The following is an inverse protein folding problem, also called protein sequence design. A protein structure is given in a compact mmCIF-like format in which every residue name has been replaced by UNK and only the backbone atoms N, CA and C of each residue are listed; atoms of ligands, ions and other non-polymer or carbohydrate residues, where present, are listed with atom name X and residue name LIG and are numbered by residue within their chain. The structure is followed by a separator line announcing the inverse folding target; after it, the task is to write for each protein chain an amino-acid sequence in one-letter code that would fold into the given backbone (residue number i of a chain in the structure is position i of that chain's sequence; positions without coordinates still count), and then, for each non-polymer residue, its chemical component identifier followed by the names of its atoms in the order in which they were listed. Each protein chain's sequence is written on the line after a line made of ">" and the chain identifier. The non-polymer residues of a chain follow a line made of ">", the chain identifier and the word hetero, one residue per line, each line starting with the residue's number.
data_IF_688074098678
#
_entry.id   IF_688074098678
#
_cell.length_a   1.000
_cell.length_b   1.000
_cell.length_c   1.000
_cell.angle_alpha   90.00
_cell.angle_beta   90.00
_cell.angle_gamma   90.00
#
_symmetry.space_group_name_H-M   'P 1'
#
loop_
_entity.id
_entity.type
_entity.pdbx_description
1 polymer ?
#
# COMPACT_ATOMS: atom_id res chain seq x y z
N UNK A 1 6.22 24.91 -14.60
CA UNK A 1 5.96 23.14 -14.77
C UNK A 1 5.83 22.43 -13.71
N UNK A 2 4.44 21.47 -13.84
CA UNK A 2 3.30 21.55 -12.93
C UNK A 2 3.71 19.94 -13.18
N UNK A 3 4.34 19.51 -11.37
CA UNK A 3 4.26 17.72 -11.29
C UNK A 3 2.88 17.55 -10.97
N UNK A 4 2.33 16.67 -11.86
CA UNK A 4 1.20 16.37 -11.70
C UNK A 4 1.69 14.54 -10.56
N UNK A 5 1.63 14.88 -9.71
CA UNK A 5 1.64 13.75 -8.56
C UNK A 5 0.38 12.69 -8.62
N UNK A 6 0.48 11.79 -9.83
CA UNK A 6 -0.37 10.57 -9.78
C UNK A 6 0.01 9.40 -8.79
N UNK A 7 -0.86 9.80 -7.88
CA UNK A 7 -0.99 8.87 -6.46
C UNK A 7 -1.75 7.78 -7.11
N UNK A 8 -1.33 6.71 -7.03
CA UNK A 8 -1.56 5.84 -7.52
C UNK A 8 -2.16 4.77 -6.25
N UNK A 9 -3.13 5.51 -5.62
CA UNK A 9 -3.78 4.98 -4.11
C UNK A 9 -4.35 3.67 -4.88
N UNK A 10 -3.69 2.44 -4.09
CA UNK A 10 -4.52 1.49 -4.25
C UNK A 10 -5.28 1.50 -2.84
N UNK A 11 -6.67 1.32 -3.48
CA UNK A 11 -8.06 1.47 -2.80
C UNK A 11 -8.17 0.43 -1.50
N UNK A 12 -7.11 0.59 -0.56
CA UNK A 12 -7.88 0.52 0.88
C UNK A 12 -8.76 0.79 1.33
N UNK A 13 -10.15 0.38 1.40
CA UNK A 13 -11.26 0.54 1.52
C UNK A 13 -10.98 1.26 2.76
N UNK A 14 -10.48 2.24 3.28
CA UNK A 14 -10.85 3.47 4.62
C UNK A 14 -11.58 2.96 5.51
N UNK A 15 -11.30 2.17 6.68
CA UNK A 15 -11.97 2.33 7.84
C UNK A 15 -11.57 3.18 8.27
N UNK A 16 -12.67 4.53 8.06
CA UNK A 16 -12.27 5.72 8.39
C UNK A 16 -12.13 5.74 10.31
N UNK A 17 -10.60 5.43 10.42
CA UNK A 17 -10.66 5.90 12.08
C UNK A 17 -9.93 6.74 12.43
N UNK A 18 -10.46 7.69 13.49
CA UNK A 18 -9.97 9.39 13.65
C UNK A 18 -8.50 9.09 13.79
N UNK A 19 -8.03 10.23 13.73
CA UNK A 19 -6.43 9.96 13.71
C UNK A 19 -5.76 10.32 15.29
N UNK A 20 -3.74 9.79 15.20
CA UNK A 20 -2.92 10.30 15.75
C UNK A 20 -1.50 9.92 16.34
N UNK A 21 -0.49 10.13 16.67
CA UNK A 21 0.95 9.11 16.60
C UNK A 21 1.01 10.09 18.05
N UNK A 22 1.23 9.06 19.07
CA UNK A 22 2.31 9.07 20.18
C UNK A 22 2.86 7.52 20.55
N UNK A 23 3.94 7.62 20.99
CA UNK A 23 4.33 6.57 22.08
C UNK A 23 3.55 6.28 22.46
N UNK A 24 2.99 4.82 22.99
CA UNK A 24 2.33 4.64 24.11
C UNK A 24 2.69 3.52 25.32
N UNK A 25 2.41 3.61 26.61
CA UNK A 25 3.02 3.36 27.52
C UNK A 25 2.38 2.53 28.38
N UNK A 26 0.98 1.79 27.85
CA UNK A 26 0.21 1.09 28.67
C UNK A 26 0.06 -0.71 28.22
N UNK A 27 -0.61 -1.00 28.49
CA UNK A 27 -1.30 -2.38 28.21
C UNK A 27 -2.25 -2.23 27.22
N UNK A 28 -2.42 -2.88 26.15
CA UNK A 28 -3.40 -2.96 25.64
C UNK A 28 -4.86 -3.44 25.71
N UNK A 29 -5.90 -2.93 25.15
CA UNK A 29 -7.49 -3.28 25.31
C UNK A 29 -8.29 -3.97 24.51
N UNK A 30 -7.13 -4.53 23.51
CA UNK A 30 -8.11 -4.97 22.39
C UNK A 30 -6.97 -5.20 21.35
N UNK A 31 -7.14 -6.45 20.62
CA UNK A 31 -6.30 -7.52 19.86
C UNK A 31 -6.77 -8.17 19.50
N UNK A 32 -6.50 -8.04 17.66
CA UNK A 32 -7.00 -8.87 16.91
C UNK A 32 -6.61 -8.96 15.65
N UNK A 33 -6.62 -10.47 14.89
CA UNK A 33 -6.01 -10.60 14.21
C UNK A 33 -7.23 -10.58 12.74
N UNK A 34 -7.34 -10.06 12.07
CA UNK A 34 -7.81 -10.69 10.58
C UNK A 34 -7.33 -10.68 9.62
N UNK A 35 -8.36 -11.67 8.45
CA UNK A 35 -7.40 -12.53 7.18
C UNK A 35 -8.65 -12.06 6.41
N UNK A 36 -8.33 -11.48 5.24
CA UNK A 36 -9.32 -11.45 4.06
C UNK A 36 -8.88 -11.80 2.53
N UNK A 37 -9.71 -12.11 1.80
CA UNK A 37 -9.54 -12.34 0.12
C UNK A 37 -10.46 -11.86 -0.39
N UNK A 38 -9.54 -11.38 -1.45
CA UNK A 38 -10.79 -10.49 -2.64
C UNK A 38 -9.86 -10.37 -4.32
N UNK A 39 -10.54 -9.72 -5.22
CA UNK A 39 -10.19 -9.45 -5.98
C UNK A 39 -10.29 -7.77 -6.32
N UNK A 40 -9.83 -7.30 -7.27
CA UNK A 40 -9.82 -5.47 -7.06
C UNK A 40 -9.48 -5.68 -9.04
N UNK A 41 -9.87 -4.45 -9.79
CA UNK A 41 -9.58 -4.30 -10.94
C UNK A 41 -9.51 -2.67 -10.84
N UNK A 42 -7.87 -1.83 -10.97
CA UNK A 42 -7.40 -0.50 -10.64
C UNK A 42 -6.90 -0.10 -11.58
N UNK A 43 -6.86 1.31 -12.02
CA UNK A 43 -6.03 1.69 -12.68
C UNK A 43 -4.21 1.92 -12.47
N UNK A 44 -3.32 1.93 -13.16
CA UNK A 44 -2.29 1.68 -13.01
C UNK A 44 -1.40 2.55 -14.12
N UNK A 45 -0.84 3.76 -13.05
CA UNK A 45 0.22 4.10 -13.98
C UNK A 45 1.72 3.82 -14.96
N UNK A 46 1.69 2.82 -15.06
CA UNK A 46 2.66 2.15 -15.12
C UNK A 46 4.36 2.64 -14.33
N UNK A 47 4.84 1.49 -13.64
CA UNK A 47 5.74 1.95 -12.81
C UNK A 47 7.03 2.51 -13.30
N UNK A 48 8.44 3.42 -13.17
CA UNK A 48 9.63 2.76 -14.21
C UNK A 48 9.54 3.24 -15.36
N UNK A 49 8.44 4.34 -15.95
CA UNK A 49 8.45 4.72 -17.05
C UNK A 49 7.30 3.45 -18.45
N UNK A 50 6.83 2.40 -17.58
CA UNK A 50 6.11 1.52 -18.55
C UNK A 50 4.79 2.44 -18.93
N UNK A 51 3.90 1.80 -19.90
CA UNK A 51 2.59 2.09 -20.06
C UNK A 51 1.29 1.99 -19.47
N UNK A 52 1.09 3.15 -19.12
CA UNK A 52 -0.71 2.91 -18.34
C UNK A 52 -1.68 2.03 -18.74
N UNK A 53 -1.86 1.61 -17.67
CA UNK A 53 -3.45 0.55 -18.22
C UNK A 53 -4.09 0.66 -16.98
N UNK A 54 -4.46 -1.24 -16.78
CA UNK A 54 -5.21 -1.38 -16.04
C UNK A 54 -4.40 -2.85 -15.09
N UNK A 55 -4.66 -3.18 -13.80
CA UNK A 55 -3.78 -4.06 -13.19
C UNK A 55 -5.41 -4.87 -12.74
N UNK A 56 -5.46 -6.00 -12.73
CA UNK A 56 -6.70 -7.23 -11.93
C UNK A 56 -5.45 -7.59 -10.93
N UNK A 57 -5.99 -7.72 -9.84
CA UNK A 57 -4.94 -8.53 -8.41
C UNK A 57 -6.45 -9.49 -7.46
N UNK A 58 -5.52 -10.26 -7.49
CA UNK A 58 -6.21 -11.40 -6.54
C UNK A 58 -5.52 -11.56 -5.36
N UNK A 59 -5.95 -11.05 -4.40
CA UNK A 59 -4.86 -11.18 -2.88
C UNK A 59 -5.33 -11.71 -1.62
N UNK A 60 -4.52 -12.19 -0.69
CA UNK A 60 -5.19 -12.17 0.50
C UNK A 60 -4.26 -11.47 1.64
N UNK A 61 -4.93 -10.69 2.36
CA UNK A 61 -4.35 -10.10 3.76
C UNK A 61 -4.71 -11.41 4.91
N UNK A 62 -3.20 -10.44 5.43
CA UNK A 62 -3.71 -10.53 6.64
C UNK A 62 -2.75 -9.50 7.48
N UNK A 63 -4.06 -8.92 8.58
CA UNK A 63 -3.35 -7.98 9.83
C UNK A 63 -3.50 -7.89 10.87
N UNK A 64 -2.81 -7.39 12.03
CA UNK A 64 -3.09 -7.49 13.51
C UNK A 64 -3.00 -6.21 13.75
N UNK A 65 -4.26 -5.99 14.66
CA UNK A 65 -4.62 -4.94 15.22
C UNK A 65 -4.24 -4.69 16.96
N UNK A 66 -3.72 -3.42 17.04
CA UNK A 66 -3.50 -3.70 18.18
C UNK A 66 -3.95 -2.42 18.80
N UNK A 67 -5.39 -2.49 19.80
CA UNK A 67 -5.91 -0.71 20.65
C UNK A 67 -5.48 -1.02 21.56
N UNK A 68 -5.45 0.18 22.04
CA UNK A 68 -4.73 1.27 23.71
C UNK A 68 -5.85 1.75 24.12
N UNK A 69 -6.26 1.91 25.71
CA UNK A 69 -7.42 2.79 26.30
C UNK A 69 -7.28 4.06 25.66
N UNK A 70 -5.95 4.73 25.44
CA UNK A 70 -6.17 6.50 25.26
C UNK A 70 -6.23 6.43 23.81
N UNK A 71 -6.77 5.59 23.19
CA UNK A 71 -7.45 5.74 21.83
C UNK A 71 -6.19 5.76 20.72
N UNK A 72 -4.94 4.97 20.94
CA UNK A 72 -3.83 4.97 20.30
C UNK A 72 -4.41 3.28 19.80
N UNK A 73 -3.38 3.12 18.52
CA UNK A 73 -4.13 2.34 18.28
C UNK A 73 -3.00 1.79 16.73
N UNK A 74 -2.41 0.35 16.86
CA UNK A 74 -1.39 -0.09 15.60
C UNK A 74 -2.23 -0.92 14.79
N UNK A 75 -1.64 -0.52 13.34
CA UNK A 75 -2.30 -2.00 12.80
C UNK A 75 -0.88 -2.51 11.82
N UNK A 76 -0.66 -3.45 11.61
CA UNK A 76 0.16 -4.24 11.01
C UNK A 76 -0.24 -5.60 10.25
N UNK A 77 0.38 -5.17 8.78
CA UNK A 77 0.12 -6.33 7.97
C UNK A 77 0.39 -6.90 6.95
N UNK A 78 0.22 -7.89 6.12
CA UNK A 78 0.63 -8.27 4.92
C UNK A 78 -0.71 -8.08 3.53
N UNK A 79 -0.50 -7.99 2.54
CA UNK A 79 -1.05 -8.46 1.27
C UNK A 79 -0.08 -8.96 0.61
N UNK A 80 -0.43 -10.30 -0.07
CA UNK A 80 0.32 -11.08 -0.55
C UNK A 80 -0.65 -11.74 -2.07
N UNK A 81 -0.56 -11.54 -3.39
CA UNK A 81 -1.21 -12.13 -4.38
C UNK A 81 -0.75 -12.49 -5.85
N UNK A 82 -1.73 -12.27 -6.83
CA UNK A 82 -1.53 -12.67 -8.15
C UNK A 82 -1.76 -11.07 -8.72
N UNK A 83 -0.85 -10.79 -10.14
CA UNK A 83 -1.89 -9.78 -10.75
C UNK A 83 -1.33 -10.16 -12.53
N UNK A 84 -2.46 -9.73 -13.05
CA UNK A 84 -2.37 -9.49 -14.30
C UNK A 84 -2.99 -7.66 -14.74
N UNK A 85 -1.69 -7.39 -15.70
CA UNK A 85 -1.48 -5.65 -16.44
C UNK A 85 -1.81 -6.09 -17.76
N UNK A 86 -2.88 -5.18 -17.67
CA UNK A 86 -2.85 -4.95 -19.41
C UNK A 86 -2.89 -3.50 -19.70
N UNK A 87 -2.11 -3.24 -20.55
CA UNK A 87 -1.64 -1.75 -21.19
C UNK A 87 -2.94 -1.39 -21.68
N UNK A 88 -3.00 0.27 -21.73
CA UNK A 88 -3.98 0.56 -22.04
C UNK A 88 -3.87 0.98 -23.88
N UNK A 89 -2.60 1.50 -23.91
CA UNK A 89 -2.01 0.82 -25.50
C UNK A 89 -1.86 -0.52 -25.84
N UNK A 90 -2.66 -0.96 -26.89
CA UNK A 90 -2.14 -2.58 -27.36
C UNK A 90 -1.00 -2.75 -27.91
N UNK A 91 -0.17 -1.95 -28.36
CA UNK A 91 1.17 -1.90 -28.57
C UNK A 91 2.10 -2.62 -27.71
N UNK A 92 1.94 -1.88 -26.45
CA UNK A 92 2.72 -2.03 -25.31
C UNK A 92 2.30 -3.71 -24.66
N UNK A 93 3.37 -4.43 -23.88
CA UNK A 93 3.29 -5.80 -23.45
C UNK A 93 2.40 -5.88 -22.41
N UNK A 94 1.27 -6.57 -22.01
CA UNK A 94 1.02 -7.33 -21.04
C UNK A 94 2.33 -7.85 -19.89
N UNK A 95 1.34 -8.16 -18.84
CA UNK A 95 2.31 -8.92 -18.19
C UNK A 95 1.61 -9.27 -16.92
N UNK A 96 2.20 -10.60 -16.16
CA UNK A 96 1.28 -11.05 -14.80
C UNK A 96 2.70 -11.46 -13.49
N UNK A 97 1.93 -11.77 -12.32
CA UNK A 97 3.10 -12.16 -11.78
C UNK A 97 2.46 -12.16 -10.24
N UNK A 98 3.46 -11.89 -9.16
CA UNK A 98 2.99 -12.15 -8.06
C UNK A 98 3.35 -10.68 -7.15
N UNK A 99 2.64 -10.35 -6.50
CA UNK A 99 3.61 -9.03 -5.42
C UNK A 99 3.29 -9.28 -3.84
N UNK A 100 4.09 -8.80 -3.32
CA UNK A 100 3.54 -8.60 -1.64
C UNK A 100 3.67 -7.43 -1.23
N UNK A 101 2.73 -7.04 -0.37
CA UNK A 101 2.99 -5.72 0.36
C UNK A 101 2.90 -5.63 1.89
N UNK A 102 4.08 -5.11 2.40
CA UNK A 102 3.81 -5.23 3.93
C UNK A 102 3.48 -3.46 4.61
N UNK A 103 2.55 -3.45 5.59
CA UNK A 103 2.20 -2.06 6.05
C UNK A 103 2.42 -1.99 7.29
N UNK A 104 2.10 -0.76 8.15
CA UNK A 104 1.99 -0.92 9.19
C UNK A 104 1.68 0.76 9.25
N UNK A 105 0.90 1.17 10.75
CA UNK A 105 0.20 2.17 10.55
C UNK A 105 0.01 2.32 12.16
N UNK A 106 0.12 3.33 12.90
CA UNK A 106 0.75 3.55 14.27
C UNK A 106 -0.71 4.58 14.37
N UNK A 107 -1.79 5.26 14.65
CA UNK A 107 -2.22 6.21 14.94
C UNK A 107 -2.42 6.33 16.57
N UNK A 108 -2.62 7.42 16.70
CA UNK A 108 -3.37 8.14 17.86
C UNK A 108 -4.20 9.40 17.86
N UNK A 109 -3.85 10.29 19.52
CA UNK A 109 -5.01 11.76 19.17
C UNK A 109 -4.01 12.59 18.81
N UNK A 110 -2.47 12.71 18.36
CA UNK A 110 -2.22 13.68 17.41
C UNK A 110 -1.48 13.56 16.25
N UNK A 111 -1.98 12.64 15.57
CA UNK A 111 -0.99 11.95 14.22
C UNK A 111 -1.26 10.91 14.08
N UNK A 112 -0.98 10.68 13.09
CA UNK A 112 -0.18 9.06 12.58
C UNK A 112 0.64 8.86 11.85
N UNK A 113 1.48 7.62 11.95
CA UNK A 113 2.27 6.79 11.06
C UNK A 113 1.84 5.60 10.03
N UNK A 114 2.14 6.39 8.86
CA UNK A 114 2.22 4.88 7.94
C UNK A 114 3.38 4.85 7.41
N UNK A 115 3.79 3.36 7.06
CA UNK A 115 4.55 3.08 6.30
C UNK A 115 4.38 1.77 5.24
N UNK A 116 4.46 1.65 4.68
CA UNK A 116 4.35 0.37 3.19
C UNK A 116 5.78 0.11 2.69
N UNK A 117 5.76 -1.31 2.25
CA UNK A 117 6.88 -1.96 1.32
C UNK A 117 5.98 -2.74 -0.05
N UNK A 118 6.06 -2.45 -1.35
CA UNK A 118 5.06 -2.93 -1.85
C UNK A 118 6.23 -3.79 -2.66
N UNK A 119 6.72 -4.39 -3.49
CA UNK A 119 7.38 -5.57 -3.96
C UNK A 119 6.52 -6.11 -5.56
N UNK A 120 7.05 -6.53 -6.43
CA UNK A 120 6.13 -6.85 -7.52
C UNK A 120 7.38 -7.76 -8.67
N UNK A 121 7.24 -9.05 -8.50
CA UNK A 121 8.09 -9.72 -9.65
C UNK A 121 6.93 -10.85 -10.21
N UNK A 122 7.41 -10.50 -11.72
CA UNK A 122 6.43 -10.87 -12.75
C UNK A 122 7.17 -10.78 -14.00
N UNK A 123 6.43 -11.43 -15.25
CA UNK A 123 6.92 -11.27 -16.19
C UNK A 123 6.26 -10.59 -17.16
N UNK A 124 6.68 -9.92 -18.38
CA UNK A 124 6.14 -9.41 -19.59
C UNK A 124 5.72 -10.91 -20.58
N UNK A 125 4.93 -10.31 -21.68
CA UNK A 125 4.62 -11.28 -22.31
C UNK A 125 5.28 -11.82 -23.42
N UNK A 126 6.87 -11.25 -23.73
CA UNK A 126 7.60 -11.59 -24.37
C UNK A 126 8.74 -12.33 -23.63
N UNK A 127 8.55 -12.22 -22.15
CA UNK A 127 9.22 -13.25 -21.25
C UNK A 127 10.46 -12.19 -20.41
N UNK A 128 10.42 -11.15 -20.60
CA UNK A 128 11.41 -9.95 -20.48
C UNK A 128 10.65 -10.25 -18.96
N UNK A 129 11.93 -9.45 -17.76
CA UNK A 129 11.30 -9.47 -16.23
C UNK A 129 10.23 -8.03 -15.93
N UNK A 130 9.36 -8.26 -15.29
CA UNK A 130 8.46 -7.21 -14.72
C UNK A 130 9.06 -7.55 -13.30
N UNK A 131 9.67 -6.27 -12.77
CA UNK A 131 10.04 -6.36 -11.50
C UNK A 131 10.21 -4.64 -11.03
N UNK A 132 9.79 -4.47 -10.06
CA UNK A 132 9.79 -3.09 -9.13
C UNK A 132 9.53 -3.02 -7.27
N UNK A 133 9.86 -2.02 -6.65
CA UNK A 133 9.64 -2.14 -5.63
C UNK A 133 9.39 -0.27 -5.27
N UNK A 134 7.74 -0.13 -4.27
CA UNK A 134 7.45 1.24 -4.11
C UNK A 134 7.75 0.99 -2.37
N UNK A 135 8.05 1.48 -1.94
CA UNK A 135 8.25 2.20 -0.36
C UNK A 135 7.62 3.67 -0.19
N UNK A 136 6.81 3.57 0.80
CA UNK A 136 6.32 4.80 1.23
C UNK A 136 6.01 4.79 2.51
N UNK A 137 6.37 6.20 3.03
CA UNK A 137 6.10 6.19 4.53
C UNK A 137 5.33 7.90 4.55
N UNK A 138 4.73 7.69 5.53
CA UNK A 138 3.79 9.22 5.98
C UNK A 138 4.01 9.01 7.15
N UNK A 139 4.05 10.58 7.59
CA UNK A 139 3.73 10.89 9.19
C UNK A 139 3.08 12.24 9.21
N UNK A 140 2.28 11.91 9.94
CA UNK A 140 1.30 13.35 10.44
C UNK A 140 0.90 13.83 11.84
N UNK A 141 1.69 15.20 11.94
CA UNK A 141 1.44 15.24 13.53
C UNK A 141 0.99 16.59 13.45
N UNK A 142 -0.21 16.51 14.66
CA UNK A 142 -0.80 18.04 14.95
C UNK A 142 -1.52 18.76 13.75
N UNK A 143 -1.83 17.75 12.84
CA UNK A 143 -2.58 17.92 11.60
C UNK A 143 -1.67 18.61 10.51
N UNK A 144 -0.47 18.42 10.62
CA UNK A 144 0.63 19.08 9.78
C UNK A 144 1.58 17.59 9.10
N UNK A 145 1.67 17.35 7.73
CA UNK A 145 2.57 16.33 7.12
C UNK A 145 3.62 16.44 7.57
N UNK A 146 4.60 15.81 8.22
CA UNK A 146 6.25 16.07 9.05
C UNK A 146 6.89 15.58 8.06
N UNK A 147 6.58 13.88 7.25
CA UNK A 147 7.23 13.16 6.69
C UNK A 147 7.04 12.81 5.62
N UNK A 148 6.71 13.35 4.10
CA UNK A 148 6.00 12.25 3.28
C UNK A 148 7.55 12.11 2.17
N UNK A 149 7.47 10.54 2.03
CA UNK A 149 8.60 9.69 0.73
C UNK A 149 7.92 8.77 0.08
N UNK A 150 8.20 8.46 -0.93
CA UNK A 150 7.74 8.14 -1.87
C UNK A 150 8.89 7.38 -2.63
N UNK A 151 9.25 6.24 -2.97
CA UNK A 151 10.63 5.77 -3.31
C UNK A 151 10.05 4.74 -4.66
N UNK A 152 10.51 4.26 -5.69
CA UNK A 152 10.39 3.72 -6.57
C UNK A 152 11.75 2.94 -7.21
N UNK A 153 11.84 1.53 -6.91
CA UNK A 153 12.98 1.02 -7.47
C UNK A 153 12.33 0.41 -8.72
N UNK A 154 13.74 0.05 -9.83
CA UNK A 154 13.22 -0.49 -10.82
C UNK A 154 14.09 -1.63 -11.06
#
# INVERSE_FOLDING_TARGET
>A
MKKLIIAGALALTALTLPSAASAHNGPPVDVFTETSKGSAVQPFAGPCGGAPGFVSVDFNDMFHVTGFADGHYTVAGNQTGTFDFVPDDPSALSGSGHYRNGFRDVSGPNGFSFSSGFVVNGRFEDGSKLKFQVKQTLVVANGEVRVEKFEVSC
#
